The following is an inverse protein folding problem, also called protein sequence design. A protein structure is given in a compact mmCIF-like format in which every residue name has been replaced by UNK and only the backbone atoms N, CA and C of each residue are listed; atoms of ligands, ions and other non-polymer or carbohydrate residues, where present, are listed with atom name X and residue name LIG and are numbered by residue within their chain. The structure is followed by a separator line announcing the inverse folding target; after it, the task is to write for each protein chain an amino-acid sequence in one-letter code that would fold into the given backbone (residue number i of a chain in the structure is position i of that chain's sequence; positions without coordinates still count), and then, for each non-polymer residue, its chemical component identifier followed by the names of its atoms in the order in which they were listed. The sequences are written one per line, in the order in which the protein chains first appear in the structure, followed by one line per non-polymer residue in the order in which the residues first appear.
data_IF_750771493821
#
_entry.id   IF_750771493821
#
_cell.length_a   1.000
_cell.length_b   1.000
_cell.length_c   1.000
_cell.angle_alpha   90.00
_cell.angle_beta   90.00
_cell.angle_gamma   90.00
#
_symmetry.space_group_name_H-M   'P 1'
#
loop_
_entity.id
_entity.type
_entity.pdbx_description
1 polymer ?
#
# COMPACT_ATOMS: atom_id res chain seq x y z
N UNK A 1 -10.04 -3.65 4.53
CA UNK A 1 -9.35 -2.85 4.25
C UNK A 1 -9.04 -3.62 2.63
N UNK A 2 -10.32 -3.54 1.50
CA UNK A 2 -10.75 -4.12 0.61
C UNK A 2 -9.27 -3.64 -0.47
N UNK A 3 -8.63 -2.56 -1.08
CA UNK A 3 -7.68 -2.01 -1.57
C UNK A 3 -6.64 -2.80 -1.78
N UNK A 4 -6.12 -3.54 -0.68
CA UNK A 4 -5.10 -3.64 -0.74
C UNK A 4 -4.67 -4.99 -0.57
N UNK A 5 -5.95 -6.03 -0.90
CA UNK A 5 -5.98 -7.07 -0.46
C UNK A 5 -5.20 -7.86 -1.95
N UNK A 6 -5.26 -7.50 -2.77
CA UNK A 6 -4.70 -7.74 -4.49
C UNK A 6 -3.87 -6.70 -4.86
N UNK A 7 -2.74 -7.42 -5.72
CA UNK A 7 -2.30 -6.15 -6.16
C UNK A 7 -2.83 -5.34 -7.37
N UNK A 8 -2.36 -3.82 -7.73
CA UNK A 8 -3.20 -3.00 -8.37
C UNK A 8 -3.00 -3.50 -9.17
N UNK A 9 -4.79 -2.95 -10.48
CA UNK A 9 -4.87 -3.32 -11.54
C UNK A 9 -4.22 -2.26 -12.85
N UNK A 10 -3.38 -2.18 -13.09
CA UNK A 10 -3.48 -1.18 -14.59
C UNK A 10 -4.70 -0.78 -14.89
N UNK A 11 -5.88 -1.42 -15.05
CA UNK A 11 -6.76 -1.27 -15.54
C UNK A 11 -7.57 0.38 -14.82
N UNK A 12 -7.46 -0.03 -13.55
CA UNK A 12 -7.69 1.03 -12.44
C UNK A 12 -6.84 2.31 -12.38
N UNK A 13 -5.46 1.76 -12.11
CA UNK A 13 -4.47 2.61 -12.33
C UNK A 13 -2.92 2.37 -13.37
N UNK A 14 -3.49 3.36 -14.68
CA UNK A 14 -2.59 2.77 -15.88
C UNK A 14 -0.73 3.36 -15.82
N UNK A 15 -0.83 3.92 -14.90
CA UNK A 15 0.48 4.64 -14.67
C UNK A 15 1.50 4.21 -13.06
N UNK A 16 0.78 3.38 -12.20
CA UNK A 16 0.85 2.82 -11.42
C UNK A 16 1.98 2.07 -11.09
N UNK A 17 2.15 1.56 -12.37
CA UNK A 17 3.89 0.91 -12.25
C UNK A 17 4.92 1.27 -13.19
N UNK A 18 4.34 2.75 -13.38
CA UNK A 18 5.76 3.59 -13.72
C UNK A 18 6.08 4.49 -12.55
N UNK A 19 5.39 4.96 -11.55
CA UNK A 19 5.53 5.52 -10.17
C UNK A 19 5.66 4.45 -9.28
N UNK A 20 5.31 3.63 -8.89
CA UNK A 20 5.52 2.84 -8.07
C UNK A 20 6.70 1.70 -8.59
N UNK A 21 7.51 1.65 -7.91
CA UNK A 21 8.99 0.89 -8.42
C UNK A 21 8.97 -1.07 -7.71
N UNK A 22 8.54 -0.90 -6.31
CA UNK A 22 7.93 -1.95 -5.64
C UNK A 22 6.49 -1.95 -5.46
N UNK A 23 5.83 -2.64 -5.91
CA UNK A 23 4.41 -2.91 -5.96
C UNK A 23 4.59 -3.82 -4.31
N UNK A 24 3.59 -3.90 -3.70
CA UNK A 24 3.18 -4.85 -2.42
C UNK A 24 1.56 -4.60 -2.05
N UNK A 25 1.08 -5.57 -1.54
CA UNK A 25 -0.17 -6.33 -1.48
C UNK A 25 -0.04 -6.86 -0.29
N UNK A 26 -1.18 -7.14 0.48
CA UNK A 26 -1.85 -8.10 1.66
C UNK A 26 -1.90 -9.56 1.15
N UNK A 27 -2.08 -9.80 0.19
CA UNK A 27 -1.99 -10.76 -0.63
C UNK A 27 -0.88 -11.58 -0.66
N UNK A 28 0.08 -10.85 -1.58
CA UNK A 28 1.45 -11.48 -1.46
C UNK A 28 2.18 -11.16 0.02
N UNK A 29 2.17 -10.70 1.14
CA UNK A 29 2.32 -10.55 2.42
C UNK A 29 2.05 -12.17 2.93
N UNK A 30 0.49 -12.55 2.75
CA UNK A 30 0.08 -13.49 3.06
C UNK A 30 0.55 -14.95 2.26
N UNK A 31 0.67 -14.97 0.85
CA UNK A 31 1.65 -15.70 0.71
C UNK A 31 3.08 -16.06 0.78
N UNK A 32 3.81 -14.92 1.06
CA UNK A 32 5.14 -15.03 1.49
C UNK A 32 5.12 -15.76 3.70
N UNK A 33 4.35 -15.26 4.31
CA UNK A 33 3.96 -16.01 5.19
C UNK A 33 3.66 -17.44 5.08
N UNK A 34 2.82 -17.90 4.25
CA UNK A 34 2.76 -19.24 4.27
C UNK A 34 3.83 -20.13 3.54
N UNK A 35 4.48 -19.11 3.02
CA UNK A 35 5.75 -20.00 2.12
C UNK A 35 7.01 -20.10 3.12
N UNK A 36 7.17 -19.58 4.25
CA UNK A 36 7.82 -19.23 5.23
C UNK A 36 9.03 -18.50 4.73
N UNK A 37 8.99 -17.47 3.75
CA UNK A 37 9.61 -16.32 2.62
C UNK A 37 10.09 -15.29 3.96
N UNK A 38 9.76 -15.10 4.90
CA UNK A 38 10.36 -14.10 5.69
C UNK A 38 11.25 -14.24 7.08
N UNK A 39 12.67 -14.07 7.09
CA UNK A 39 13.54 -14.70 7.99
C UNK A 39 13.46 -14.01 9.13
N UNK A 40 13.29 -12.84 8.92
CA UNK A 40 12.53 -11.56 10.38
C UNK A 40 11.31 -11.09 10.60
N UNK A 41 11.21 -10.63 11.72
CA UNK A 41 10.05 -9.68 11.90
C UNK A 41 10.05 -8.68 11.09
N UNK A 42 11.13 -7.99 10.90
CA UNK A 42 11.73 -6.65 10.35
C UNK A 42 10.99 -6.99 8.59
N UNK A 43 11.62 -7.70 8.04
CA UNK A 43 11.07 -8.03 7.10
C UNK A 43 9.45 -7.87 6.67
N UNK A 44 8.80 -8.79 7.05
CA UNK A 44 7.54 -8.56 7.32
C UNK A 44 6.70 -7.30 7.74
N UNK A 45 7.56 -6.36 8.63
CA UNK A 45 7.58 -4.70 8.71
C UNK A 45 7.30 -4.14 7.83
N UNK A 46 8.31 -4.72 7.03
CA UNK A 46 9.12 -3.35 5.75
C UNK A 46 8.26 -3.72 4.81
N UNK A 47 7.42 -4.93 4.41
CA UNK A 47 6.69 -5.32 3.09
C UNK A 47 5.10 -4.47 3.77
N UNK A 48 5.02 -4.22 5.06
CA UNK A 48 3.67 -3.78 4.95
C UNK A 48 3.65 -2.19 5.25
N UNK A 49 5.17 -1.99 5.49
CA UNK A 49 5.47 -0.29 5.61
C UNK A 49 5.58 -0.30 3.91
N UNK A 50 6.40 -1.22 3.02
CA UNK A 50 5.57 -0.90 1.41
C UNK A 50 4.59 -0.23 1.12
N UNK A 51 3.38 -1.12 1.62
CA UNK A 51 2.15 -0.88 1.10
C UNK A 51 1.81 0.39 1.74
N UNK A 52 2.09 1.34 2.55
CA UNK A 52 1.84 2.57 2.88
C UNK A 52 2.61 3.46 2.40
N UNK A 53 3.70 3.29 1.97
CA UNK A 53 4.77 4.20 0.95
C UNK A 53 4.56 4.10 -0.43
N UNK A 54 3.84 3.17 -0.87
CA UNK A 54 3.37 2.79 -2.67
C UNK A 54 2.05 3.71 -2.47
N UNK A 55 1.24 3.75 -1.05
CA UNK A 55 -0.07 4.13 -1.22
C UNK A 55 -0.25 5.84 -0.92
N UNK A 56 1.00 6.25 -0.02
CA UNK A 56 1.36 7.54 0.29
C UNK A 56 1.37 8.20 -1.26
N UNK A 57 3.02 7.93 -1.78
CA UNK A 57 3.88 8.08 -3.09
C UNK A 57 2.72 8.58 -3.90
N UNK A 58 1.92 7.45 -4.74
CA UNK A 58 0.76 7.40 -5.53
C UNK A 58 -0.22 8.34 -5.50
N UNK A 59 -0.29 8.35 -4.07
CA UNK A 59 -1.77 9.16 -3.89
C UNK A 59 -0.98 10.65 -3.65
N UNK A 60 -0.14 10.97 -3.25
CA UNK A 60 0.14 12.50 -3.24
C UNK A 60 1.04 13.27 -4.19
N UNK A 61 1.61 12.21 -4.59
CA UNK A 61 2.68 12.83 -5.77
C UNK A 61 1.64 13.79 -7.03
N UNK A 62 2.22 14.89 -7.64
CA UNK A 62 1.29 15.07 -8.50
C UNK A 62 1.88 14.88 -9.84
N UNK A 63 2.75 14.03 -10.05
CA UNK A 63 3.01 13.12 -11.34
C UNK A 63 1.48 12.27 -11.48
N UNK A 64 1.48 11.76 -10.85
CA UNK A 64 0.48 10.84 -11.12
C UNK A 64 -1.29 11.23 -11.77
N UNK A 65 -1.48 11.69 -13.15
CA UNK A 65 -2.32 11.79 -13.94
C UNK A 65 -3.89 11.36 -13.47
N UNK A 66 -3.80 10.68 -12.53
CA UNK A 66 -5.42 10.20 -12.13
C UNK A 66 -5.97 11.24 -11.22
N UNK A 67 -5.46 12.56 -11.29
CA UNK A 67 -6.40 13.88 -10.34
C UNK A 67 -7.57 14.34 -10.93
N UNK A 68 -7.63 13.73 -12.10
CA UNK A 68 -8.64 14.13 -13.06
C UNK A 68 -9.65 12.89 -13.02
N UNK A 69 -10.28 13.20 -11.93
CA UNK A 69 -11.92 12.82 -12.09
C UNK A 69 -12.32 12.05 -10.90
N UNK A 70 -13.11 13.53 -9.97
CA UNK A 70 -13.47 12.73 -8.52
C UNK A 70 -14.20 11.54 -7.80
N UNK A 71 -13.11 10.70 -7.50
CA UNK A 71 -14.17 9.44 -6.50
C UNK A 71 -12.82 8.89 -5.60
N UNK A 72 -12.62 8.63 -4.37
CA UNK A 72 -11.97 8.25 -3.27
C UNK A 72 -11.17 8.91 -2.76
N UNK A 73 -10.51 10.12 -3.41
CA UNK A 73 -9.57 10.42 -2.33
C UNK A 73 -9.77 10.92 -0.69
N UNK A 74 -10.96 10.53 -0.40
CA UNK A 74 -11.59 11.12 1.08
C UNK A 74 -11.31 9.63 2.08
N UNK A 75 -11.68 7.97 1.24
CA UNK A 75 -10.94 7.08 1.74
C UNK A 75 -9.80 6.83 1.90
N UNK A 76 -8.95 6.95 0.92
CA UNK A 76 -7.74 6.42 1.09
C UNK A 76 -7.00 7.84 2.71
N UNK A 77 -7.44 9.27 2.65
CA UNK A 77 -7.03 10.26 3.71
C UNK A 77 -7.57 9.33 5.04
N UNK A 78 -8.73 8.80 5.28
CA UNK A 78 -8.83 8.04 6.44
C UNK A 78 -8.46 6.97 6.83
N UNK A 79 -7.88 6.22 5.62
CA UNK A 79 -7.38 4.94 6.34
C UNK A 79 -5.81 5.24 5.76
N UNK A 80 -4.80 6.19 5.90
CA UNK A 80 -3.55 6.62 6.01
C UNK A 80 -3.43 6.74 7.06
N UNK A 81 -4.11 7.87 7.92
CA UNK A 81 -4.52 7.90 9.42
C UNK A 81 -4.69 6.74 10.49
N UNK A 82 -5.75 5.86 10.07
CA UNK A 82 -5.70 4.59 10.27
C UNK A 82 -5.03 3.70 10.72
N UNK A 83 -3.88 3.60 9.96
CA UNK A 83 -2.58 2.46 9.61
C UNK A 83 -1.19 3.32 10.79
N UNK A 84 -1.80 5.02 11.18
CA UNK A 84 -0.68 5.47 11.88
C UNK A 84 -1.17 4.95 13.35
N UNK A 85 -2.31 4.75 13.93
CA UNK A 85 -2.69 4.57 14.89
C UNK A 85 -2.41 3.03 15.74
N UNK A 86 -2.66 2.14 14.42
CA UNK A 86 -2.14 0.92 14.61
C UNK A 86 -0.72 0.57 14.56
N UNK A 87 0.08 1.42 13.66
CA UNK A 87 1.58 1.04 13.59
C UNK A 87 2.45 1.82 14.86
N UNK A 88 1.19 2.82 15.67
CA UNK A 88 1.89 3.52 16.91
C UNK A 88 1.15 2.78 18.08
N UNK A 89 0.26 2.17 17.81
CA UNK A 89 -0.10 0.97 18.92
C UNK A 89 0.86 -0.14 19.01
N UNK A 90 1.31 -0.65 18.05
CA UNK A 90 1.96 -1.50 17.99
C UNK A 90 3.77 -1.57 18.30
N UNK A 91 4.02 -0.55 18.71
CA UNK A 91 5.49 0.00 19.51
C UNK A 91 5.13 0.75 20.55
N UNK A 92 4.21 0.45 21.78
CA UNK A 92 4.26 0.85 22.67
C UNK A 92 3.43 -0.18 23.86
#
# INVERSE_FOLDING_TARGET
SVPFLTKVSRRDAPDYYQVITRPMDLGTITKKLKEFKYQSKQEFVDDLMQIYHNCFTYNTEPVSYTHVCGGNTRQYRMFIQSMDVCMHACLW
#
